data_IF_707883396654
#
_entry.id   IF_707883396654
#
_cell.length_a   1.000
_cell.length_b   1.000
_cell.length_c   1.000
_cell.angle_alpha   90.00
_cell.angle_beta   90.00
_cell.angle_gamma   90.00
#
_symmetry.space_group_name_H-M   'P 1'
#
loop_
_entity.id
_entity.type
_entity.pdbx_description
1 polymer ?
#
# COMPACT_ATOMS: atom_id res chain seq x y z
N UNK A 1 -4.73 -13.26 16.63
CA UNK A 1 -5.02 -11.54 16.46
C UNK A 1 -5.26 -10.75 18.15
N UNK A 2 -6.28 -11.52 18.75
CA UNK A 2 -6.52 -11.03 20.05
C UNK A 2 -5.84 -10.22 20.39
N UNK A 3 -4.56 -10.25 21.10
CA UNK A 3 -3.43 -9.41 21.12
C UNK A 3 -3.05 -8.34 21.16
N UNK A 4 -3.27 -7.94 19.33
CA UNK A 4 -2.78 -6.81 19.18
C UNK A 4 -4.17 -5.77 18.42
N UNK A 5 -5.08 -7.02 18.02
CA UNK A 5 -6.52 -6.02 17.37
C UNK A 5 -7.10 -5.80 18.70
N UNK A 6 -7.83 -4.47 18.23
CA UNK A 6 -9.23 -4.20 18.91
C UNK A 6 -10.41 -4.09 17.90
N UNK A 7 -11.22 -5.26 18.65
CA UNK A 7 -12.71 -5.34 17.96
C UNK A 7 -13.43 -4.04 17.98
N UNK A 8 -13.67 -3.30 18.82
CA UNK A 8 -14.32 -1.92 19.19
C UNK A 8 -13.47 -0.99 18.23
N UNK A 9 -12.48 -0.80 18.27
CA UNK A 9 -11.45 0.31 17.27
C UNK A 9 -11.30 -0.09 15.56
N UNK A 10 -11.61 -1.51 15.70
CA UNK A 10 -11.02 -2.19 14.52
C UNK A 10 -9.79 -1.70 13.65
N UNK A 11 -9.10 -1.69 14.62
CA UNK A 11 -6.92 -1.15 14.67
C UNK A 11 -6.46 -2.03 15.37
N UNK A 12 -5.19 -2.31 14.88
CA UNK A 12 -4.13 -2.76 15.55
C UNK A 12 -3.61 -1.56 16.60
N UNK A 13 -2.76 -2.59 17.33
CA UNK A 13 -2.31 -1.69 18.46
C UNK A 13 -0.34 -1.50 17.91
N UNK A 14 0.13 -0.59 18.41
CA UNK A 14 1.42 -0.86 18.23
C UNK A 14 2.38 -1.47 18.99
N UNK A 15 1.67 -1.83 20.11
CA UNK A 15 2.87 -2.54 20.74
C UNK A 15 1.38 -3.37 22.16
N UNK A 16 1.65 -4.53 22.53
CA UNK A 16 0.61 -5.17 23.59
C UNK A 16 1.56 -5.07 24.68
N UNK A 17 2.51 -4.69 25.00
CA UNK A 17 3.61 -5.13 26.42
C UNK A 17 2.78 -4.79 27.67
N UNK A 18 2.09 -3.61 28.10
CA UNK A 18 0.72 -4.24 28.72
C UNK A 18 -0.37 -3.22 28.33
N UNK A 19 -1.37 -3.45 29.96
CA UNK A 19 -2.31 -3.02 29.01
C UNK A 19 -3.02 -1.73 28.55
N UNK A 20 -1.99 -0.42 29.10
CA UNK A 20 -2.78 1.04 28.27
C UNK A 20 -2.16 0.84 26.58
N UNK A 21 -1.10 -0.14 26.37
CA UNK A 21 -0.59 -0.20 25.30
C UNK A 21 -1.97 -0.51 24.31
N UNK A 22 -2.89 -1.11 24.60
CA UNK A 22 -3.72 -1.68 24.04
C UNK A 22 -5.36 -0.30 24.34
N UNK A 23 -5.12 0.31 24.69
CA UNK A 23 -6.00 1.79 24.49
C UNK A 23 -5.37 3.20 23.49
N UNK A 24 -6.54 3.10 23.20
CA UNK A 24 -6.30 4.57 21.86
C UNK A 24 -6.47 6.03 22.36
N UNK A 25 -7.04 6.00 23.82
CA UNK A 25 -7.09 7.45 25.01
C UNK A 25 -5.60 7.45 24.79
N UNK A 26 -4.89 6.61 25.35
CA UNK A 26 -3.39 6.79 25.67
C UNK A 26 -2.25 6.77 24.88
N UNK A 27 -2.42 6.08 23.57
CA UNK A 27 -1.62 5.24 22.74
C UNK A 27 -2.08 5.69 21.70
N UNK A 28 -0.96 6.06 20.42
CA UNK A 28 -1.49 6.33 18.88
C UNK A 28 -0.99 5.09 18.17
N UNK A 29 -2.05 5.12 17.02
CA UNK A 29 -1.64 3.82 16.06
C UNK A 29 -1.79 4.55 15.09
N UNK A 30 -1.39 4.14 13.97
CA UNK A 30 -1.43 4.82 12.58
C UNK A 30 -1.58 3.46 11.19
N UNK A 31 -2.57 4.29 10.79
CA UNK A 31 -3.17 3.50 9.58
C UNK A 31 -2.53 3.02 8.46
N UNK A 32 -0.65 3.09 8.05
CA UNK A 32 -0.07 2.39 7.77
C UNK A 32 0.20 1.06 8.17
N UNK A 33 0.39 0.49 9.37
CA UNK A 33 0.85 -0.20 10.03
C UNK A 33 -0.51 -1.40 10.04
N UNK A 34 -1.74 -0.91 10.30
CA UNK A 34 -3.02 -1.37 9.47
C UNK A 34 -3.21 -1.54 8.36
N UNK A 35 -3.03 -0.84 7.32
CA UNK A 35 -3.52 -0.70 6.54
C UNK A 35 -2.25 -2.27 6.09
N UNK A 36 -1.08 -2.18 5.83
CA UNK A 36 -0.15 -3.38 5.86
C UNK A 36 -0.51 -4.54 6.45
N UNK A 37 -0.93 -4.71 7.27
CA UNK A 37 -1.16 -5.88 8.44
C UNK A 37 -2.63 -6.68 7.86
N UNK A 38 -3.51 -5.69 7.32
CA UNK A 38 -4.22 -5.85 7.04
C UNK A 38 -4.30 -6.52 5.32
N UNK A 39 -3.86 -6.34 4.71
CA UNK A 39 -3.14 -6.47 3.35
C UNK A 39 -2.29 -7.80 3.33
N UNK A 40 -1.85 -8.09 4.07
CA UNK A 40 -1.03 -9.56 4.66
C UNK A 40 -2.06 -10.19 4.83
N UNK A 41 -2.43 -10.37 5.91
CA UNK A 41 -3.80 -11.43 5.99
C UNK A 41 -4.31 -12.00 4.98
N UNK A 42 -5.11 -10.36 4.05
CA UNK A 42 -5.96 -10.59 2.98
C UNK A 42 -5.06 -12.04 2.27
N UNK A 43 -3.40 -11.74 1.66
CA UNK A 43 -2.95 -12.71 0.95
C UNK A 43 -2.77 -13.78 1.87
N UNK A 44 -2.25 -13.78 3.09
CA UNK A 44 -2.47 -15.01 3.49
C UNK A 44 -3.63 -15.62 3.41
N UNK A 45 -4.99 -15.20 3.52
CA UNK A 45 -6.02 -16.02 3.35
C UNK A 45 -5.94 -16.86 1.86
N UNK A 46 -5.74 -15.75 1.30
CA UNK A 46 -5.69 -16.00 -0.08
C UNK A 46 -4.78 -17.19 -0.72
N UNK A 47 -3.34 -17.63 -0.31
CA UNK A 47 -2.84 -18.56 -0.47
C UNK A 47 -2.76 -19.78 0.28
N UNK A 48 -3.51 -19.13 1.13
CA UNK A 48 -3.51 -20.59 1.96
C UNK A 48 -5.03 -21.17 1.79
N UNK A 49 -5.90 -20.77 1.23
CA UNK A 49 -7.31 -21.33 1.25
C UNK A 49 -8.12 -21.13 2.32
N UNK A 50 -7.72 -19.95 3.36
CA UNK A 50 -8.59 -19.89 4.58
C UNK A 50 -9.64 -18.13 4.23
N UNK A 51 -10.35 -18.55 4.31
CA UNK A 51 -11.65 -17.57 3.90
C UNK A 51 -12.06 -16.97 5.04
N UNK A 52 -11.86 -16.82 6.39
CA UNK A 52 -12.20 -16.40 7.41
C UNK A 52 -11.18 -15.47 7.19
N UNK A 53 -10.02 -15.48 7.03
CA UNK A 53 -8.46 -14.27 6.81
C UNK A 53 -8.89 -12.96 5.94
N UNK A 54 -9.63 -13.77 4.77
CA UNK A 54 -10.22 -13.11 3.72
C UNK A 54 -11.23 -12.15 4.32
N UNK A 55 -12.04 -12.71 4.77
CA UNK A 55 -13.22 -12.13 5.25
C UNK A 55 -13.32 -11.11 6.31
N UNK A 56 -12.32 -11.45 6.91
CA UNK A 56 -11.39 -10.44 8.33
C UNK A 56 -10.71 -9.08 7.81
N UNK A 57 -9.78 -9.58 6.61
CA UNK A 57 -9.08 -8.46 6.24
C UNK A 57 -9.73 -7.19 5.42
N UNK A 58 -10.94 -8.03 4.48
CA UNK A 58 -11.62 -7.00 3.90
C UNK A 58 -12.63 -6.06 4.72
N UNK A 59 -13.61 -6.66 5.49
CA UNK A 59 -14.14 -6.07 6.21
C UNK A 59 -13.40 -4.83 6.98
N UNK A 60 -12.20 -5.44 7.74
CA UNK A 60 -11.42 -4.23 8.90
C UNK A 60 -11.20 -3.29 7.52
N UNK A 61 -10.76 -3.46 6.33
CA UNK A 61 -10.45 -2.61 5.43
C UNK A 61 -11.07 -1.34 5.35
N UNK A 62 -12.62 -2.01 4.80
CA UNK A 62 -13.10 -1.00 4.52
C UNK A 62 -13.63 0.03 5.52
N UNK A 63 -13.57 -0.38 7.21
CA UNK A 63 -13.52 0.60 8.34
C UNK A 63 -12.41 1.05 8.33
N UNK A 64 -10.93 0.45 8.13
CA UNK A 64 -9.86 1.57 8.17
C UNK A 64 -10.16 2.74 7.10
N UNK A 65 -10.33 2.52 5.81
CA UNK A 65 -10.11 3.38 4.49
C UNK A 65 -11.03 4.18 4.89
N UNK A 66 -12.82 4.16 5.13
CA UNK A 66 -13.49 5.05 5.52
C UNK A 66 -12.96 5.91 6.27
N UNK A 67 -12.42 5.51 7.93
CA UNK A 67 -12.11 6.28 8.51
C UNK A 67 -10.63 7.38 8.45
N UNK A 68 -9.90 6.33 7.16
CA UNK A 68 -8.44 7.36 7.23
C UNK A 68 -8.71 8.17 6.13
N UNK A 69 -9.49 7.98 4.98
CA UNK A 69 -9.79 9.57 3.82
C UNK A 69 -10.89 10.45 4.58
N UNK A 70 -9.83 11.62 3.96
CA UNK A 70 -10.45 12.73 3.91
C UNK A 70 -10.98 13.53 2.78
N UNK A 71 -12.64 13.47 3.07
CA UNK A 71 -13.23 13.87 1.41
C UNK A 71 -12.62 15.12 1.01
N UNK A 72 -12.80 15.96 1.81
CA UNK A 72 -12.26 17.64 1.91
C UNK A 72 -10.71 17.67 0.71
N UNK A 73 -10.24 17.26 1.32
CA UNK A 73 -8.56 17.04 0.68
C UNK A 73 -8.36 16.62 -0.50
N UNK A 74 -9.39 14.55 0.03
CA UNK A 74 -9.52 13.49 -1.36
C UNK A 74 -8.22 12.95 -0.97
N UNK A 75 -7.82 12.59 0.50
CA UNK A 75 -6.53 12.53 0.71
C UNK A 75 -6.86 11.58 2.06
N UNK A 76 -5.30 10.99 2.72
CA UNK A 76 -5.43 10.06 3.80
C UNK A 76 -5.05 11.25 4.95
N UNK A 77 -5.44 10.70 6.17
CA UNK A 77 -5.01 10.86 7.58
C UNK A 77 -3.94 10.05 7.79
N UNK A 78 -2.88 10.24 8.81
CA UNK A 78 -1.73 8.95 9.20
C UNK A 78 -2.36 7.88 10.26
N UNK A 79 -3.25 8.35 10.97
CA UNK A 79 -3.64 7.50 11.99
C UNK A 79 -4.39 8.30 13.34
N UNK A 80 -4.27 7.86 14.46
CA UNK A 80 -5.25 8.15 15.70
C UNK A 80 -4.33 8.64 16.80
N UNK A 81 -3.86 9.87 17.14
CA UNK A 81 -3.79 9.83 18.23
C UNK A 81 -4.16 9.90 19.39
N UNK A 82 -3.28 10.07 20.88
CA UNK A 82 -3.95 9.91 21.79
C UNK A 82 -5.54 10.41 22.03
N UNK A 83 -6.02 10.20 23.04
CA UNK A 83 -7.42 10.81 23.25
C UNK A 83 -8.32 10.80 21.81
N UNK A 84 -8.06 9.59 20.89
CA UNK A 84 -8.96 9.02 19.62
C UNK A 84 -9.02 10.09 18.74
N UNK A 85 -7.86 11.20 18.53
CA UNK A 85 -7.68 12.04 17.83
C UNK A 85 -7.52 11.86 16.26
N UNK A 86 -8.03 12.29 15.30
CA UNK A 86 -6.99 12.05 14.10
C UNK A 86 -6.07 12.46 14.05
N UNK A 87 -5.22 12.00 13.61
CA UNK A 87 -3.86 12.36 12.87
C UNK A 87 -3.88 12.94 11.24
N UNK A 88 -3.85 14.51 11.42
CA UNK A 88 -4.53 14.75 9.96
C UNK A 88 -2.64 15.19 9.19
N UNK A 89 -1.93 15.12 9.61
CA UNK A 89 -0.92 15.15 9.10
C UNK A 89 -0.54 14.05 7.99
N UNK A 90 0.67 13.49 7.21
CA UNK A 90 0.83 12.26 6.29
C UNK A 90 2.66 12.25 6.04
N UNK A 91 2.18 10.86 6.38
CA UNK A 91 3.32 10.60 6.55
C UNK A 91 3.53 9.21 4.94
N UNK A 92 4.28 9.71 4.69
CA UNK A 92 4.63 8.57 3.19
C UNK A 92 4.65 7.35 2.99
N UNK A 93 4.94 6.73 3.71
CA UNK A 93 4.80 5.39 3.84
C UNK A 93 3.91 4.97 4.45
N UNK A 94 2.69 5.69 5.45
CA UNK A 94 1.54 5.10 5.42
C UNK A 94 0.47 5.85 4.59
N UNK A 95 0.92 6.92 3.52
CA UNK A 95 -0.03 7.16 2.81
C UNK A 95 0.01 5.89 1.25
N UNK A 96 1.00 5.67 1.15
CA UNK A 96 1.81 4.62 0.16
C UNK A 96 1.00 3.19 1.15
N UNK A 97 0.68 3.18 2.06
CA UNK A 97 -0.01 1.55 2.41
C UNK A 97 -1.48 1.63 2.10
N UNK A 98 -2.31 2.93 2.60
CA UNK A 98 -3.16 3.10 2.17
C UNK A 98 -3.75 2.75 0.60
N UNK A 99 -2.62 3.92 -0.27
CA UNK A 99 -3.43 3.76 -1.36
C UNK A 99 -2.97 2.58 -2.26
N UNK A 100 -2.08 1.69 -1.73
CA UNK A 100 -1.92 0.32 -1.90
C UNK A 100 -2.97 -1.00 -1.71
N UNK A 101 -3.05 -0.51 -0.39
CA UNK A 101 -4.53 -1.47 0.46
C UNK A 101 -5.63 -1.12 -0.44
N UNK A 102 -5.98 0.41 -1.24
CA UNK A 102 -7.27 0.89 -1.75
C UNK A 102 -7.32 0.02 -3.07
N UNK A 103 -6.10 -0.06 -3.71
CA UNK A 103 -5.82 -0.07 -4.79
C UNK A 103 -5.84 -1.72 -5.16
N UNK A 104 -5.37 -2.22 -3.94
CA UNK A 104 -5.83 -3.89 -4.13
C UNK A 104 -7.26 -4.23 -4.44
N UNK A 105 -7.92 -4.09 -3.56
CA UNK A 105 -9.50 -4.45 -3.18
C UNK A 105 -10.29 -4.04 -4.69
N UNK A 106 -9.77 -2.58 -5.08
CA UNK A 106 -10.10 -1.86 -6.08
C UNK A 106 -10.31 -3.21 -7.31
N UNK A 107 -9.38 -4.20 -7.13
CA UNK A 107 -9.11 -5.28 -8.43
C UNK A 107 -10.49 -6.05 -8.28
N UNK A 108 -10.94 -6.25 -7.14
CA UNK A 108 -11.95 -7.18 -6.50
C UNK A 108 -13.44 -6.52 -6.41
N UNK A 109 -13.19 -5.35 -5.93
CA UNK A 109 -14.91 -4.77 -5.85
C UNK A 109 -14.43 -3.13 -6.17
N UNK A 110 -15.14 -3.00 -6.64
CA UNK A 110 -15.23 -1.06 -7.66
C UNK A 110 -15.58 0.06 -6.98
N UNK A 111 -16.16 -0.51 -5.55
CA UNK A 111 -16.36 0.76 -4.47
C UNK A 111 -15.18 1.09 -4.08
N UNK A 112 -13.94 0.72 -4.09
CA UNK A 112 -12.72 0.85 -3.50
C UNK A 112 -12.17 1.64 -4.19
N UNK A 113 -12.55 1.89 -6.19
CA UNK A 113 -11.99 2.87 -6.73
C UNK A 113 -12.19 4.19 -6.95
N UNK A 114 -13.52 4.61 -5.72
CA UNK A 114 -13.72 5.88 -5.21
C UNK A 114 -12.72 6.64 -4.52
N UNK A 115 -11.76 6.20 -4.50
CA UNK A 115 -10.43 6.52 -2.80
C UNK A 115 -9.26 6.81 -4.29
N UNK A 116 -9.18 6.34 -5.00
CA UNK A 116 -7.70 6.30 -5.87
C UNK A 116 -7.69 7.50 -6.65
N UNK A 117 -8.37 8.11 -7.50
CA UNK A 117 -8.28 9.71 -8.37
C UNK A 117 -7.26 10.36 -7.46
N UNK A 118 -7.88 10.76 -6.42
CA UNK A 118 -7.44 12.24 -5.94
C UNK A 118 -6.60 12.02 -4.78
N UNK A 119 -6.77 10.48 -3.80
CA UNK A 119 -5.34 9.57 -3.28
C UNK A 119 -4.18 9.96 -4.18
N UNK A 120 -4.26 9.45 -5.01
CA UNK A 120 -3.27 9.65 -6.02
C UNK A 120 -2.59 10.77 -6.85
N UNK A 121 -3.60 11.71 -6.91
CA UNK A 121 -3.30 12.88 -7.34
C UNK A 121 -2.80 13.95 -6.30
N UNK A 122 -3.02 13.73 -5.16
CA UNK A 122 -2.43 14.47 -3.72
C UNK A 122 -1.00 13.68 -3.44
N UNK A 123 -0.89 12.43 -3.69
CA UNK A 123 0.72 11.74 -3.74
C UNK A 123 0.98 12.46 -4.75
N UNK A 124 1.01 12.60 -6.10
CA UNK A 124 1.36 13.54 -7.01
C UNK A 124 1.98 14.42 -6.80
N UNK A 125 1.15 15.22 -6.45
CA UNK A 125 0.78 17.11 -5.90
C UNK A 125 1.97 16.97 -4.43
N UNK A 126 1.98 16.78 -3.77
CA UNK A 126 2.77 17.17 -2.39
C UNK A 126 3.35 16.19 -1.72
N UNK A 127 3.47 14.80 -2.35
CA UNK A 127 4.95 13.69 -1.98
C UNK A 127 5.95 13.85 -2.43
N UNK A 128 5.87 13.86 -3.91
CA UNK A 128 6.79 13.87 -5.54
C UNK A 128 7.67 15.28 -5.37
N UNK A 129 8.87 14.93 -5.28
CA UNK A 129 9.75 16.52 -5.27
C UNK A 129 10.52 16.01 -6.91
N UNK A 130 9.41 16.76 -7.50
CA UNK A 130 9.33 16.72 -9.16
C UNK A 130 11.26 17.16 -9.31
N UNK A 131 11.84 17.86 -8.44
CA UNK A 131 12.93 18.76 -8.96
C UNK A 131 14.37 17.76 -8.14
N UNK A 132 14.31 17.06 -7.12
CA UNK A 132 15.16 16.10 -7.31
C UNK A 132 14.60 14.73 -6.88
N UNK A 133 13.77 14.77 -6.91
CA UNK A 133 13.32 13.04 -7.32
C UNK A 133 13.09 12.29 -5.67
N UNK A 134 12.53 11.03 -5.67
CA UNK A 134 11.97 10.64 -4.61
C UNK A 134 11.10 11.39 -3.60
N UNK A 135 10.48 10.61 -2.64
CA UNK A 135 9.44 11.66 -2.00
C UNK A 135 9.89 12.50 -0.72
N UNK A 136 8.81 13.47 -0.26
CA UNK A 136 9.02 13.99 1.10
C UNK A 136 8.69 13.05 2.16
N UNK A 137 9.06 13.08 3.49
CA UNK A 137 8.59 12.59 4.49
C UNK A 137 7.54 12.46 5.09
N UNK A 138 6.81 14.18 4.99
CA UNK A 138 5.43 14.55 5.58
C UNK A 138 5.31 15.46 4.74
N UNK A 139 3.77 15.60 4.89
CA UNK A 139 3.16 16.82 4.25
C UNK A 139 2.12 17.47 5.47
N UNK A 140 2.04 18.32 5.68
CA UNK A 140 1.55 18.88 7.09
C UNK A 140 -0.01 19.01 6.72
N UNK A 141 -0.78 18.61 7.58
CA UNK A 141 -2.29 18.16 7.16
C UNK A 141 -2.99 19.68 6.90
N UNK A 142 -2.51 20.53 7.46
CA UNK A 142 -3.41 22.18 7.37
C UNK A 142 -2.92 22.91 6.19
N UNK A 143 -1.40 22.64 5.83
CA UNK A 143 -1.52 23.45 4.85
C UNK A 143 -1.02 22.59 3.03
N UNK A 144 -0.99 21.59 3.42
CA UNK A 144 -0.67 20.57 2.46
C UNK A 144 0.81 21.08 1.51
N UNK A 145 1.49 21.62 2.59
CA UNK A 145 2.55 21.86 2.00
C UNK A 145 3.82 20.85 2.49
N UNK A 146 4.77 20.06 1.54
CA UNK A 146 5.47 19.18 2.11
C UNK A 146 6.27 19.69 3.40
N UNK A 147 6.96 18.78 4.30
CA UNK A 147 7.73 19.28 5.48
C UNK A 147 8.92 18.83 4.67
N UNK A 148 9.85 20.08 4.47
CA UNK A 148 11.26 20.08 3.84
C UNK A 148 12.82 20.27 4.95
N UNK A 149 11.94 19.54 6.22
CA UNK A 149 13.02 19.58 7.34
C UNK A 149 13.86 18.55 7.71
N UNK A 150 13.71 17.01 6.47
CA UNK A 150 13.82 15.86 6.66
C UNK A 150 14.50 15.38 5.98
N UNK A 151 15.44 14.39 5.72
CA UNK A 151 16.19 14.04 4.64
C UNK A 151 15.43 13.46 3.95
N UNK A 152 15.52 12.97 2.67
CA UNK A 152 14.72 12.32 1.99
C UNK A 152 15.15 10.79 2.03
N UNK A 153 16.51 10.51 2.52
CA UNK A 153 16.77 9.19 3.15
C UNK A 153 17.50 9.49 4.53
N UNK A 154 17.40 8.40 5.49
CA UNK A 154 18.05 7.93 6.51
C UNK A 154 17.57 6.49 7.32
N UNK A 155 17.97 6.58 8.13
CA UNK A 155 17.57 5.01 8.89
C UNK A 155 16.55 3.96 8.68
N UNK A 156 15.02 4.87 9.05
CA UNK A 156 13.74 4.20 8.70
C UNK A 156 13.20 5.38 7.42
N UNK A 157 13.78 6.06 6.31
CA UNK A 157 13.90 6.18 5.08
C UNK A 157 14.51 5.74 4.02
N UNK A 158 14.04 5.06 2.81
CA UNK A 158 14.51 4.35 1.56
C UNK A 158 13.63 5.01 0.92
N UNK A 159 14.04 4.12 -0.38
CA UNK A 159 13.11 4.02 -1.70
C UNK A 159 11.98 2.91 -1.44
N UNK A 160 11.82 2.10 -0.33
CA UNK A 160 10.81 1.07 -0.28
C UNK A 160 9.64 1.04 -0.41
N UNK A 161 9.19 1.99 -0.03
CA UNK A 161 7.58 2.21 0.33
C UNK A 161 7.57 3.09 -0.81
N UNK A 162 8.08 4.07 -0.97
CA UNK A 162 7.82 4.68 -2.51
C UNK A 162 8.15 4.07 -3.82
N UNK A 163 9.08 2.99 -3.73
CA UNK A 163 9.07 1.69 -4.98
C UNK A 163 7.78 0.80 -5.28
N UNK A 164 7.63 0.35 -3.73
CA UNK A 164 6.36 -0.27 -3.94
C UNK A 164 4.64 0.05 -3.81
N UNK A 165 4.65 1.34 -3.50
CA UNK A 165 3.69 2.48 -4.18
C UNK A 165 3.31 2.05 -5.42
N UNK A 166 4.76 2.60 -6.06
CA UNK A 166 4.78 2.71 -7.67
C UNK A 166 4.63 1.23 -8.57
N UNK A 167 4.99 0.52 -8.05
CA UNK A 167 4.67 -0.67 -8.47
C UNK A 167 3.41 -1.45 -8.17
N UNK A 168 3.08 -0.98 -7.25
CA UNK A 168 1.47 -1.12 -7.27
C UNK A 168 0.80 -0.53 -7.54
N UNK A 169 0.59 0.80 -7.71
CA UNK A 169 0.32 1.45 -8.64
C UNK A 169 -0.17 1.30 -10.01
N UNK A 170 1.17 1.38 -10.46
CA UNK A 170 1.22 0.49 -11.81
C UNK A 170 0.46 -0.44 -12.70
N UNK A 171 0.89 -1.55 -11.40
CA UNK A 171 0.00 -2.78 -11.38
C UNK A 171 -1.46 -2.86 -11.52
N UNK A 172 -2.59 -2.26 -10.68
CA UNK A 172 -3.50 -1.40 -10.58
C UNK A 172 -3.94 -0.88 -11.11
N UNK A 173 -3.44 0.13 -11.71
CA UNK A 173 -3.87 1.41 -12.83
C UNK A 173 -4.18 0.43 -13.85
N UNK A 174 -2.89 -0.27 -14.29
CA UNK A 174 -3.32 -1.00 -15.96
C UNK A 174 -4.31 -1.98 -15.81
N UNK A 175 -4.31 -2.70 -14.50
CA UNK A 175 -5.68 -3.47 -13.97
C UNK A 175 -6.93 -3.25 -14.64
N UNK A 176 -7.26 -2.06 -14.03
CA UNK A 176 -8.47 -0.89 -13.87
C UNK A 176 -8.93 -0.29 -15.18
N UNK A 177 -7.49 -0.37 -16.15
CA UNK A 177 -7.85 0.15 -17.59
C UNK A 177 -7.87 -0.50 -18.34
N UNK A 178 -7.66 -1.88 -18.37
CA UNK A 178 -7.71 -3.35 -19.08
C UNK A 178 -6.54 -3.29 -19.94
N UNK A 179 -5.86 -2.77 -19.57
CA UNK A 179 -4.42 -2.99 -20.11
C UNK A 179 -3.72 -4.07 -19.10
N UNK A 180 -2.60 -4.44 -20.53
CA UNK A 180 -1.32 -5.43 -19.90
C UNK A 180 -0.46 -5.15 -18.81
N UNK A 181 -0.02 -5.65 -17.65
CA UNK A 181 1.23 -4.96 -17.14
C UNK A 181 2.15 -5.67 -17.08
N UNK A 182 3.30 -5.50 -17.34
CA UNK A 182 4.43 -5.48 -18.11
C UNK A 182 5.57 -5.81 -16.98
N UNK A 183 6.31 -6.46 -16.46
CA UNK A 183 7.28 -6.89 -15.95
C UNK A 183 8.51 -7.30 -16.15
N UNK A 184 9.57 -7.06 -15.56
CA UNK A 184 10.91 -7.77 -15.38
C UNK A 184 11.35 -8.35 -14.49
N UNK A 185 11.94 -9.49 -14.50
CA UNK A 185 12.64 -10.98 -14.02
C UNK A 185 13.92 -10.83 -13.84
N UNK A 186 14.06 -11.47 -13.41
CA UNK A 186 15.41 -11.87 -13.54
C UNK A 186 15.97 -13.37 -12.88
N UNK A 187 15.06 -13.78 -13.67
CA UNK A 187 15.35 -16.01 -13.10
C UNK A 187 16.06 -16.37 -14.15
N UNK A 188 16.85 -17.38 -13.03
CA UNK A 188 17.81 -17.97 -13.94
C UNK A 188 18.00 -18.95 -15.13
N UNK A 189 15.88 -19.65 -15.30
CA UNK A 189 15.85 -20.03 -16.36
C UNK A 189 14.48 -19.94 -16.59
N UNK A 190 14.45 -20.44 -18.11
CA UNK A 190 12.61 -20.20 -18.04
C UNK A 190 11.50 -21.11 -17.60
N UNK A 191 11.79 -21.95 -16.79
CA UNK A 191 11.33 -22.97 -16.34
C UNK A 191 10.63 -22.17 -15.00
N UNK A 192 11.43 -21.15 -14.20
CA UNK A 192 11.35 -20.42 -13.52
C UNK A 192 10.30 -19.26 -13.77
N UNK A 193 10.67 -19.30 -15.19
CA UNK A 193 9.37 -17.28 -15.42
C UNK A 193 8.27 -18.07 -15.85
N UNK A 194 8.01 -19.34 -15.95
CA UNK A 194 6.60 -19.50 -15.75
C UNK A 194 5.54 -19.80 -14.56
N UNK A 195 6.95 -19.23 -13.81
CA UNK A 195 6.06 -19.17 -12.49
C UNK A 195 5.94 -18.00 -11.86
N UNK A 196 5.88 -17.11 -12.35
CA UNK A 196 6.29 -15.57 -12.37
C UNK A 196 4.41 -15.14 -12.05
N UNK A 197 4.80 -14.06 -11.07
CA UNK A 197 2.91 -13.80 -10.14
C UNK A 197 3.72 -11.99 -10.71
N UNK A 198 2.55 -11.21 -11.41
CA UNK A 198 2.78 -10.02 -10.82
C UNK A 198 2.67 -8.98 -9.50
N UNK A 199 3.64 -9.60 -8.78
CA UNK A 199 4.09 -9.57 -7.51
C UNK A 199 3.33 -10.23 -6.62
N UNK A 200 2.44 -9.47 -5.72
CA UNK A 200 1.63 -10.22 -4.72
C UNK A 200 0.20 -10.49 -5.41
N UNK A 201 0.11 -10.21 -6.67
CA UNK A 201 -1.09 -10.50 -7.33
C UNK A 201 -1.04 -11.92 -8.23
N UNK A 202 -2.14 -12.24 -8.92
CA UNK A 202 -2.64 -13.07 -9.51
C UNK A 202 -3.08 -13.10 -11.07
N UNK A 203 -2.25 -13.09 -12.44
CA UNK A 203 -2.83 -12.87 -13.45
C UNK A 203 -2.19 -13.98 -14.41
N UNK A 204 -3.12 -14.01 -15.60
CA UNK A 204 -2.58 -15.16 -17.09
C UNK A 204 -1.84 -14.14 -17.81
N UNK A 205 -0.12 -14.89 -17.98
CA UNK A 205 0.98 -14.64 -18.55
C UNK A 205 0.70 -14.57 -20.12
N UNK A 206 0.82 -14.00 -20.37
CA UNK A 206 0.28 -13.87 -22.24
C UNK A 206 1.52 -14.22 -22.94
N UNK A 207 2.75 -13.66 -22.68
CA UNK A 207 3.90 -13.41 -23.37
C UNK A 207 5.12 -13.52 -22.33
N UNK A 208 6.15 -13.96 -22.89
CA UNK A 208 7.69 -14.33 -22.17
C UNK A 208 8.62 -13.64 -23.41
N UNK A 209 9.28 -12.82 -23.44
CA UNK A 209 10.65 -12.14 -23.96
C UNK A 209 11.72 -12.58 -23.40
N UNK A 210 12.63 -12.75 -23.72
CA UNK A 210 14.10 -12.78 -23.04
C UNK A 210 14.72 -11.76 -23.66
N UNK A 211 15.31 -10.85 -23.01
CA UNK A 211 16.18 -9.54 -23.55
C UNK A 211 17.18 -9.64 -22.48
N UNK A 212 18.15 -8.89 -23.00
CA UNK A 212 19.54 -8.92 -22.21
C UNK A 212 19.37 -7.28 -21.91
N UNK A 213 19.16 -7.33 -21.13
CA UNK A 213 19.51 -5.64 -20.01
C UNK A 213 20.75 -5.46 -19.04
N UNK A 214 21.24 -4.00 -19.49
CA UNK A 214 22.54 -3.90 -19.23
C UNK A 214 23.32 -4.83 -19.43
N UNK A 215 24.24 -5.00 -18.52
CA UNK A 215 26.07 -5.51 -18.16
C UNK A 215 25.44 -7.06 -18.83
N UNK A 216 24.94 -7.08 -19.93
CA UNK A 216 24.87 -9.08 -20.22
C UNK A 216 24.03 -9.75 -19.19
N UNK A 217 23.06 -9.15 -18.27
CA UNK A 217 21.88 -10.22 -17.42
C UNK A 217 20.53 -9.81 -18.13
N UNK A 218 20.80 -11.60 -18.04
CA UNK A 218 19.66 -12.64 -18.56
C UNK A 218 18.43 -12.17 -17.93
N UNK A 219 17.08 -11.49 -19.03
CA UNK A 219 15.78 -10.79 -17.96
C UNK A 219 14.83 -10.81 -19.02
N UNK A 220 14.15 -11.73 -18.23
CA UNK A 220 12.54 -12.22 -18.61
C UNK A 220 11.40 -10.98 -18.41
N UNK A 221 11.16 -10.25 -19.98
CA UNK A 221 9.59 -9.53 -20.00
C UNK A 221 8.81 -10.32 -20.17
N UNK A 222 8.26 -9.89 -19.28
CA UNK A 222 6.51 -10.86 -18.98
C UNK A 222 5.77 -9.95 -19.00
N UNK A 223 4.36 -10.47 -19.58
CA UNK A 223 3.19 -9.65 -19.37
C UNK A 223 2.25 -10.25 -18.81
N UNK A 224 1.35 -9.73 -18.06
CA UNK A 224 0.09 -9.72 -17.92
C UNK A 224 -1.31 -9.43 -17.88
N UNK A 225 -2.22 -10.11 -18.17
CA UNK A 225 -3.72 -10.11 -18.32
C UNK A 225 -4.45 -10.56 -17.40
N UNK A 226 -5.86 -9.68 -16.97
CA UNK A 226 -6.69 -10.27 -15.85
C UNK A 226 -6.05 -10.21 -14.57
N UNK A 227 -4.95 -9.11 -14.05
CA UNK A 227 -4.48 -9.09 -12.69
C UNK A 227 -5.26 -8.90 -11.62
N UNK A 228 -5.60 -9.63 -10.67
CA UNK A 228 -6.64 -9.55 -9.27
C UNK A 228 -5.60 -9.69 -8.23
#
# INVERSE_FOLDING_TARGET
>A
MDQFYSPTDKLFFMAANKPSDRDLATTPTDFGHNAKVLWMIRFTGLLTGHTELVDFAEDNTQALLARAYLADCGCWASGVLPGRILDLDKLWWVYAELNQLAGTLALSDAKYVRYLPRAYDYWFSHFVDTRFGEVWTSVDGRTHEPVRKMPKQWEWKNAYHSLEHALVGYIVAQALNNKAVTLYYAFPNDEMAKSAQPYYYSGKAMDVEVETIGEGKRTQKLTFSNVH
#
